data_IF_038321592632
#
_entry.id   IF_038321592632
#
_cell.length_a   1.000
_cell.length_b   1.000
_cell.length_c   1.000
_cell.angle_alpha   90.00
_cell.angle_beta   90.00
_cell.angle_gamma   90.00
#
_symmetry.space_group_name_H-M   'P 1'
#
loop_
_entity.id
_entity.type
_entity.pdbx_description
1 polymer ?
#
# COMPACT_ATOMS: atom_id res chain seq x y z
N UNK A 1 -4.25 -9.90 -44.57
CA UNK A 1 -2.88 -9.06 -44.15
C UNK A 1 -3.32 -8.05 -43.61
N UNK A 2 -3.99 -7.29 -43.98
CA UNK A 2 -4.93 -5.88 -43.62
C UNK A 2 -5.39 -5.71 -42.34
N UNK A 3 -6.36 -7.02 -41.89
CA UNK A 3 -7.30 -7.28 -41.50
C UNK A 3 -6.35 -7.57 -39.48
N UNK A 4 -5.60 -8.82 -40.04
CA UNK A 4 -4.67 -8.84 -38.47
C UNK A 4 -3.72 -7.49 -38.47
N UNK A 5 -3.37 -6.70 -39.00
CA UNK A 5 -2.59 -5.53 -39.06
C UNK A 5 -3.30 -4.66 -37.97
N UNK A 6 -4.61 -4.63 -38.55
CA UNK A 6 -6.11 -3.80 -38.05
C UNK A 6 -6.21 -4.38 -36.23
N UNK A 7 -6.18 -5.78 -36.19
CA UNK A 7 -6.38 -6.61 -35.04
C UNK A 7 -4.97 -6.33 -33.72
N UNK A 8 -3.73 -5.89 -34.46
CA UNK A 8 -3.04 -6.19 -33.68
C UNK A 8 -2.93 -4.00 -32.75
N UNK A 9 -3.45 -3.47 -33.82
CA UNK A 9 -3.01 -2.16 -33.68
C UNK A 9 -4.47 -1.89 -32.80
N UNK A 10 -5.89 -2.58 -32.78
CA UNK A 10 -6.54 -2.46 -31.69
C UNK A 10 -6.35 -2.82 -29.71
N UNK A 11 -5.59 -4.07 -30.20
CA UNK A 11 -5.34 -4.80 -29.53
C UNK A 11 -4.32 -3.88 -28.69
N UNK A 12 -3.08 -2.97 -29.12
CA UNK A 12 -2.21 -2.33 -28.62
C UNK A 12 -2.66 -1.00 -28.25
N UNK A 13 -4.19 -0.13 -28.44
CA UNK A 13 -4.82 0.39 -28.09
C UNK A 13 -5.51 -0.29 -26.63
N UNK A 14 -6.44 -1.31 -26.44
CA UNK A 14 -6.43 -1.70 -25.98
C UNK A 14 -6.33 -1.69 -24.50
N UNK A 15 -4.76 -2.64 -24.64
CA UNK A 15 -3.60 -2.69 -23.54
C UNK A 15 -3.38 -1.48 -23.18
N UNK A 16 -3.18 -0.14 -24.29
CA UNK A 16 -2.90 1.25 -23.72
C UNK A 16 -3.73 2.19 -23.39
N UNK A 17 -4.74 2.10 -23.01
CA UNK A 17 -6.40 2.58 -22.47
C UNK A 17 -6.65 1.86 -21.20
N UNK A 18 -6.10 0.18 -21.03
CA UNK A 18 -6.17 -0.73 -20.20
C UNK A 18 -5.10 -0.26 -18.75
N UNK A 19 -4.03 0.14 -19.38
CA UNK A 19 -2.59 0.14 -18.36
C UNK A 19 -3.31 1.74 -17.96
N UNK A 20 -3.45 2.76 -18.92
CA UNK A 20 -4.17 4.16 -18.16
C UNK A 20 -5.14 3.92 -17.52
N UNK A 21 -5.87 3.48 -17.30
CA UNK A 21 -6.64 2.99 -16.32
C UNK A 21 -6.66 2.27 -15.36
N UNK A 22 -5.40 1.16 -15.45
CA UNK A 22 -5.04 1.22 -14.15
C UNK A 22 -3.93 1.76 -13.47
N UNK A 23 -3.65 2.70 -14.24
CA UNK A 23 -2.64 3.87 -13.28
C UNK A 23 -3.07 4.93 -13.02
N UNK A 24 -4.53 5.61 -13.62
CA UNK A 24 -5.58 6.06 -13.05
C UNK A 24 -6.09 6.23 -12.07
N UNK A 25 -6.50 5.10 -11.81
CA UNK A 25 -7.08 4.42 -10.53
C UNK A 25 -6.31 3.76 -9.72
N UNK A 26 -5.00 4.06 -9.39
CA UNK A 26 -4.05 3.75 -8.54
C UNK A 26 -4.12 2.37 -8.20
N UNK A 27 -4.44 1.18 -9.17
CA UNK A 27 -4.38 0.07 -9.11
C UNK A 27 -2.93 -0.72 -9.37
N UNK A 28 -2.53 -2.00 -8.21
CA UNK A 28 -1.43 -2.41 -8.46
C UNK A 28 -1.57 -4.35 -7.96
N UNK A 29 -0.50 -4.77 -8.84
CA UNK A 29 -0.81 -6.53 -8.83
C UNK A 29 -0.19 -7.08 -7.79
N UNK A 30 0.47 -6.70 -6.32
CA UNK A 30 0.17 -7.06 -5.57
C UNK A 30 -0.03 -6.25 -4.44
N UNK A 31 -0.32 -6.82 -2.77
CA UNK A 31 -0.89 -5.59 -1.86
C UNK A 31 0.21 -4.90 -1.19
N UNK A 32 1.70 -5.28 -1.41
CA UNK A 32 2.93 -4.51 -1.26
C UNK A 32 3.21 -3.24 -2.10
N UNK A 33 2.94 -3.48 -2.93
CA UNK A 33 3.04 -2.46 -4.52
C UNK A 33 1.35 -1.40 -4.08
N UNK A 34 0.66 -2.15 -3.70
CA UNK A 34 -0.54 -0.75 -3.39
C UNK A 34 -0.22 0.14 -1.75
N UNK A 35 0.54 -0.66 -1.04
CA UNK A 35 0.90 0.02 0.30
C UNK A 35 2.09 1.09 0.16
N UNK A 36 2.95 0.60 -0.70
CA UNK A 36 3.80 1.36 -1.14
C UNK A 36 3.63 2.89 -2.41
N UNK A 37 2.49 2.51 -3.14
CA UNK A 37 1.87 3.23 -3.75
C UNK A 37 0.86 4.20 -3.32
N UNK A 38 -0.07 4.14 -2.31
CA UNK A 38 -0.49 4.92 -1.15
C UNK A 38 0.69 5.78 -0.34
N UNK A 39 1.12 5.11 0.23
CA UNK A 39 2.43 6.18 0.57
C UNK A 39 3.09 7.10 -0.11
N UNK A 40 3.16 7.17 -1.19
CA UNK A 40 3.45 7.72 -2.48
C UNK A 40 2.50 8.80 -2.67
N UNK A 41 1.33 8.34 -2.90
CA UNK A 41 0.03 8.97 -2.61
C UNK A 41 -0.15 10.05 -1.84
N UNK A 42 0.38 9.70 -0.80
CA UNK A 42 0.45 10.38 0.51
C UNK A 42 1.46 11.17 0.99
N UNK A 43 2.47 11.68 -0.01
CA UNK A 43 3.36 12.01 0.00
C UNK A 43 4.15 12.40 0.89
N UNK A 44 4.31 10.75 1.01
CA UNK A 44 5.91 10.25 2.23
C UNK A 44 6.16 8.83 1.40
N UNK A 45 6.97 7.99 2.21
CA UNK A 45 7.34 6.65 1.80
C UNK A 45 7.92 6.96 0.51
N UNK A 46 8.85 5.74 0.35
CA UNK A 46 8.30 4.51 0.23
C UNK A 46 9.10 3.90 1.80
N UNK A 47 8.24 3.45 2.65
CA UNK A 47 8.54 2.73 3.89
C UNK A 47 10.22 2.20 3.85
N UNK A 48 11.04 1.60 4.67
CA UNK A 48 12.27 1.29 4.56
C UNK A 48 11.97 -0.10 4.92
N UNK A 49 11.22 -0.49 5.82
CA UNK A 49 11.04 -1.92 6.02
C UNK A 49 9.38 -2.29 6.71
N UNK A 50 9.07 -3.09 5.81
CA UNK A 50 7.71 -3.37 6.33
C UNK A 50 7.98 -4.17 7.54
N UNK A 51 7.61 -3.58 8.74
CA UNK A 51 7.32 -4.32 9.98
C UNK A 51 6.08 -5.47 10.42
N UNK A 52 5.20 -5.00 10.18
CA UNK A 52 4.08 -6.29 9.99
C UNK A 52 3.06 -5.83 8.91
N UNK A 53 2.37 -7.06 8.60
CA UNK A 53 1.62 -7.32 7.81
C UNK A 53 0.74 -8.36 8.81
N UNK A 54 -0.96 -7.71 8.63
CA UNK A 54 -1.93 -7.92 9.20
C UNK A 54 -3.06 -8.66 8.50
N UNK A 55 -3.42 -9.58 8.51
CA UNK A 55 -4.65 -10.26 7.27
C UNK A 55 -5.78 -9.75 8.15
N UNK A 56 -6.74 -9.37 7.13
CA UNK A 56 -8.27 -9.16 7.66
C UNK A 56 -9.28 -10.28 7.51
N UNK A 57 -10.09 -10.56 7.89
CA UNK A 57 -10.75 -11.68 7.69
C UNK A 57 -11.47 -11.61 6.14
N UNK A 58 -11.23 -10.42 5.70
CA UNK A 58 -12.05 -10.14 4.03
C UNK A 58 -11.61 -10.59 3.11
N UNK A 59 -9.95 -10.49 3.32
CA UNK A 59 -8.73 -10.79 2.22
C UNK A 59 -8.05 -9.41 2.30
N UNK A 60 -8.71 -8.48 2.92
CA UNK A 60 -7.82 -7.19 2.62
C UNK A 60 -6.55 -7.67 4.22
N UNK A 61 -5.47 -6.34 3.94
CA UNK A 61 -4.52 -6.57 4.75
C UNK A 61 -4.17 -5.58 5.63
N UNK A 62 -3.50 -4.99 6.08
CA UNK A 62 -2.89 -3.84 7.18
C UNK A 62 -1.32 -3.88 6.94
N UNK A 63 -0.86 -3.20 6.26
CA UNK A 63 0.47 -2.65 6.32
C UNK A 63 1.11 -1.67 7.15
N UNK A 64 1.93 -2.10 8.09
CA UNK A 64 2.45 -1.64 8.96
C UNK A 64 4.00 -1.59 8.53
N UNK A 65 4.77 -0.46 8.30
CA UNK A 65 5.96 0.27 7.56
C UNK A 65 6.64 1.03 8.45
N UNK A 66 7.85 0.45 8.52
CA UNK A 66 9.18 2.09 9.39
C UNK A 66 9.30 2.91 8.16
N UNK A 67 8.64 4.48 8.06
CA UNK A 67 9.68 5.09 7.75
C UNK A 67 10.01 6.39 8.26
N UNK A 68 11.35 6.91 8.07
CA UNK A 68 12.11 7.99 9.34
C UNK A 68 12.47 7.00 10.59
N UNK A 69 11.81 8.07 11.31
CA UNK A 69 11.87 7.91 12.68
C UNK A 69 9.65 7.61 12.98
N UNK A 70 9.14 7.32 12.37
CA UNK A 70 7.63 6.54 12.37
C UNK A 70 6.95 5.69 11.86
N UNK A 71 5.48 5.48 12.13
CA UNK A 71 5.29 4.05 11.44
C UNK A 71 4.37 4.76 10.35
N UNK A 72 4.51 3.69 9.16
CA UNK A 72 3.12 4.03 7.78
C UNK A 72 2.27 2.81 8.59
N UNK A 73 0.64 3.33 8.45
CA UNK A 73 -0.18 2.32 8.83
C UNK A 73 -1.00 2.83 7.75
N UNK A 74 -1.12 1.36 6.47
CA UNK A 74 -2.11 1.47 5.53
C UNK A 74 -2.68 0.33 5.24
N UNK A 75 -4.30 0.39 4.99
CA UNK A 75 -4.69 -1.22 5.14
C UNK A 75 -4.67 -0.96 3.20
N UNK A 76 -4.65 -1.98 2.63
CA UNK A 76 -4.67 -2.19 1.43
C UNK A 76 -5.63 -3.34 0.92
N UNK A 77 -6.70 -3.67 0.47
CA UNK A 77 -7.88 -4.77 -0.25
C UNK A 77 -7.70 -4.79 -1.94
N UNK A 78 -8.14 -6.47 -1.86
CA UNK A 78 -8.03 -6.80 -3.05
C UNK A 78 -9.57 -5.95 -4.23
N UNK A 79 -8.88 -5.72 -5.71
CA UNK A 79 -10.24 -5.07 -6.28
C UNK A 79 -9.97 -5.69 -7.36
N UNK A 80 -11.27 -6.13 -7.89
CA UNK A 80 -11.61 -6.84 -9.25
C UNK A 80 -10.67 -8.00 -9.52
N UNK A 81 -10.33 -9.08 -8.30
CA UNK A 81 -9.79 -10.19 -8.42
C UNK A 81 -8.51 -9.97 -8.63
N UNK A 82 -7.79 -9.46 -9.26
CA UNK A 82 -5.93 -9.31 -9.85
C UNK A 82 -6.02 -8.28 -9.04
N UNK A 83 -6.29 -6.92 -9.02
CA UNK A 83 -5.71 -5.71 -8.23
C UNK A 83 -5.95 -6.05 -6.89
N UNK A 84 -4.52 -4.61 -6.24
CA UNK A 84 -4.54 -4.45 -5.16
C UNK A 84 -5.10 -2.68 -5.01
N UNK A 85 -5.66 -1.86 -4.03
CA UNK A 85 -5.83 -0.76 -4.07
C UNK A 85 -5.53 -0.69 -2.63
N UNK A 86 -5.16 0.77 -2.16
CA UNK A 86 -5.40 1.48 -0.68
C UNK A 86 -7.10 1.37 -0.22
N UNK A 87 -7.55 0.81 0.92
CA UNK A 87 -9.13 0.50 1.35
C UNK A 87 -9.64 1.63 1.12
N UNK A 88 -11.01 1.89 0.79
CA UNK A 88 -12.03 3.13 0.73
C UNK A 88 -12.50 3.17 2.40
N UNK A 89 -12.49 2.24 2.88
CA UNK A 89 -13.86 1.93 3.76
C UNK A 89 -12.86 2.45 4.94
N UNK A 90 -11.77 2.57 5.24
CA UNK A 90 -10.72 3.10 6.38
C UNK A 90 -10.34 4.03 5.88
N UNK A 91 -10.47 5.43 7.27
CA UNK A 91 -9.98 6.51 7.58
C UNK A 91 -8.41 6.36 7.35
N UNK A 92 -7.31 7.12 6.29
CA UNK A 92 -6.25 6.46 5.94
C UNK A 92 -5.59 7.02 7.30
N UNK A 93 -5.08 5.79 7.54
CA UNK A 93 -4.10 5.79 9.64
C UNK A 93 -2.86 6.88 9.18
N UNK A 94 -2.58 6.45 7.65
CA UNK A 94 -1.11 7.31 6.74
C UNK A 94 -0.15 7.10 8.05
N UNK A 95 0.87 8.23 7.97
CA UNK A 95 2.14 8.09 8.64
C UNK A 95 2.12 8.74 10.37
N UNK A 96 2.73 8.61 10.92
CA UNK A 96 2.75 8.96 12.41
C UNK A 96 4.23 9.08 12.98
N UNK A 97 4.82 10.10 13.14
CA UNK A 97 6.28 10.29 13.76
C UNK A 97 5.85 10.15 15.83
N UNK A 98 7.20 9.37 15.72
CA UNK A 98 7.38 9.02 17.37
C UNK A 98 7.63 10.12 18.12
N UNK A 99 6.95 10.30 19.05
CA UNK A 99 6.96 10.93 20.71
C UNK A 99 8.19 10.75 21.21
N UNK A 100 8.47 9.98 21.28
CA UNK A 100 9.51 9.36 22.29
C UNK A 100 10.59 8.05 21.88
N UNK A 101 10.47 7.20 23.04
CA UNK A 101 11.52 5.75 23.04
C UNK A 101 10.21 4.90 22.36
N UNK A 102 8.86 4.90 23.03
CA UNK A 102 7.81 3.75 22.53
C UNK A 102 7.22 5.11 22.11
N UNK A 103 5.98 4.77 21.19
CA UNK A 103 4.93 4.74 20.59
C UNK A 103 3.95 4.18 19.97
N UNK A 104 2.81 4.20 20.85
CA UNK A 104 1.33 3.01 19.78
C UNK A 104 0.25 3.75 19.61
N UNK A 105 -0.21 3.26 18.50
CA UNK A 105 -1.79 3.50 18.02
C UNK A 105 -2.51 2.87 17.73
N UNK A 106 -3.74 3.18 18.24
CA UNK A 106 -4.98 2.25 18.08
C UNK A 106 -5.61 2.39 16.34
N UNK A 107 -5.35 1.60 15.73
CA UNK A 107 -6.24 1.61 14.31
C UNK A 107 -7.36 1.74 14.65
N UNK A 108 -8.33 2.64 13.57
CA UNK A 108 -9.73 2.34 13.12
C UNK A 108 -10.38 1.23 13.73
N UNK A 109 -9.79 0.44 13.24
CA UNK A 109 -10.00 -1.06 13.08
C UNK A 109 -9.76 -1.81 14.34
N UNK A 110 -9.51 -1.41 15.73
CA UNK A 110 -9.30 -1.75 16.87
C UNK A 110 -7.69 -2.76 16.97
N UNK A 111 -6.58 -2.47 15.93
CA UNK A 111 -5.70 -3.21 16.14
C UNK A 111 -4.40 -2.24 16.66
N UNK A 112 -4.04 -2.51 17.46
CA UNK A 112 -2.99 -1.84 18.42
C UNK A 112 -1.54 -1.82 17.74
N UNK A 113 -0.66 -0.83 17.46
CA UNK A 113 0.45 -0.74 16.16
C UNK A 113 1.65 -0.22 17.34
N UNK A 114 2.12 -0.42 17.74
CA UNK A 114 3.70 0.37 18.41
C UNK A 114 4.95 -0.42 17.78
N UNK A 115 5.49 1.08 17.99
CA UNK A 115 7.21 0.26 17.71
C UNK A 115 7.67 1.25 19.18
N UNK A 116 8.96 0.56 19.27
CA UNK A 116 10.05 0.88 20.21
C UNK A 116 11.08 0.83 19.56
N UNK A 117 12.28 2.29 20.10
CA UNK A 117 13.77 2.02 19.91
C UNK A 117 13.90 0.94 21.07
N UNK A 118 14.16 -0.28 20.30
CA UNK A 118 15.50 -0.84 20.98
C UNK A 118 16.82 -0.10 21.42
N UNK A 119 17.17 0.19 22.44
CA UNK A 119 18.24 0.14 22.59
C UNK A 119 19.95 -0.77 22.51
N UNK A 120 20.17 -0.45 21.00
CA UNK A 120 20.97 -1.30 20.83
C UNK A 120 22.12 -1.32 22.33
N UNK A 121 22.27 -2.46 22.92
CA UNK A 121 23.39 -2.68 24.24
C UNK A 121 24.86 -3.01 23.09
N UNK A 122 25.24 -2.12 23.11
CA UNK A 122 26.91 -2.04 22.68
C UNK A 122 27.37 -2.51 23.35
N UNK A 123 28.16 -3.73 22.99
CA UNK A 123 28.82 -4.80 23.78
C UNK A 123 30.32 -4.47 23.51
#
# INVERSE_FOLDING_TARGET
MKRIKQCVLFLLVLILCGGLWVRSNRLYFSPEAAFHGAERGLRYGPSEEILLTYPRGDGSQIYVGKWNNGLSVIPVEPYLGLFWRMSTDVDVEGYHSMYGDVDARLTKESVLVGLSLLWKLRK
#
